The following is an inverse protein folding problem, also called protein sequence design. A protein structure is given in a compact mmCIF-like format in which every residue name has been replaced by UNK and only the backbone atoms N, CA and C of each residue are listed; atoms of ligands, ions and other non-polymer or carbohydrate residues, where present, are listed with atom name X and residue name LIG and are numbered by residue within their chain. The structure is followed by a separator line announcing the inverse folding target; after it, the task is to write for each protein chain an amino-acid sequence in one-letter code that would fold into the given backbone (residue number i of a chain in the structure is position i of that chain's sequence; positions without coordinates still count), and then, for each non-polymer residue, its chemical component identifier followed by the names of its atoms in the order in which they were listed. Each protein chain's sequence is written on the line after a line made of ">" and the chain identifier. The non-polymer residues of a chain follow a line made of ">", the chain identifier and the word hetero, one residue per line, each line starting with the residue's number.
data_IF_658213720140
#
_entry.id   IF_658213720140
#
_cell.length_a   1.000
_cell.length_b   1.000
_cell.length_c   1.000
_cell.angle_alpha   90.00
_cell.angle_beta   90.00
_cell.angle_gamma   90.00
#
_symmetry.space_group_name_H-M   'P 1'
#
loop_
_entity.id
_entity.type
_entity.pdbx_description
1 polymer ?
#
# COMPACT_ATOMS: atom_id res chain seq x y z
N UNK A 1 4.19 9.58 -58.19
CA UNK A 1 3.90 8.63 -59.32
C UNK A 1 5.00 7.65 -59.36
N UNK A 2 4.49 6.25 -59.77
CA UNK A 2 5.63 5.09 -59.19
C UNK A 2 5.92 5.27 -61.46
N UNK A 3 7.78 4.97 -60.81
CA UNK A 3 8.08 4.96 -62.25
C UNK A 3 8.14 3.50 -63.00
N UNK A 4 7.46 3.20 -64.06
CA UNK A 4 6.51 2.52 -64.50
C UNK A 4 7.25 1.15 -64.98
N UNK A 5 6.28 -0.11 -65.22
CA UNK A 5 6.01 -1.11 -65.39
C UNK A 5 5.76 -2.39 -63.98
N UNK A 6 6.87 -1.93 -63.11
CA UNK A 6 6.45 -3.13 -61.69
C UNK A 6 5.34 -2.65 -60.63
N UNK A 7 5.24 -1.05 -60.58
CA UNK A 7 5.11 -0.65 -59.15
C UNK A 7 5.98 -0.74 -57.74
N UNK A 8 6.84 -1.15 -58.34
CA UNK A 8 8.26 -0.79 -56.85
C UNK A 8 8.63 0.44 -56.83
N UNK A 9 8.64 0.86 -55.38
CA UNK A 9 9.87 1.99 -55.35
C UNK A 9 11.29 1.66 -55.19
N UNK A 10 12.29 2.78 -55.62
CA UNK A 10 13.50 3.06 -55.60
C UNK A 10 13.70 3.70 -53.60
N UNK A 11 14.93 3.51 -52.95
CA UNK A 11 15.20 3.82 -51.55
C UNK A 11 14.94 5.36 -51.76
N UNK A 12 15.16 6.27 -53.43
CA UNK A 12 15.22 7.28 -53.06
C UNK A 12 13.64 8.13 -53.14
N UNK A 13 12.85 7.21 -53.76
CA UNK A 13 11.31 7.51 -53.81
C UNK A 13 10.57 7.06 -52.75
N UNK A 14 10.76 6.02 -51.87
CA UNK A 14 10.55 5.84 -50.64
C UNK A 14 10.63 6.77 -49.55
N UNK A 15 11.75 7.01 -49.59
CA UNK A 15 12.36 8.05 -48.90
C UNK A 15 11.87 9.83 -48.63
N UNK A 16 11.50 9.96 -50.10
CA UNK A 16 10.50 11.28 -50.92
C UNK A 16 9.30 11.30 -50.54
N UNK A 17 8.55 9.60 -50.66
CA UNK A 17 7.49 9.99 -49.88
C UNK A 17 6.89 10.00 -48.63
N UNK A 18 8.02 9.26 -48.00
CA UNK A 18 7.96 9.12 -46.43
C UNK A 18 8.33 10.31 -46.01
N UNK A 19 9.01 11.26 -46.33
CA UNK A 19 9.92 12.33 -45.94
C UNK A 19 10.91 11.97 -45.08
N UNK A 20 11.40 10.82 -44.98
CA UNK A 20 12.34 10.26 -43.98
C UNK A 20 13.89 10.51 -44.76
N UNK A 21 14.99 10.56 -44.38
CA UNK A 21 16.28 10.49 -45.01
C UNK A 21 16.79 8.90 -45.51
N UNK A 22 17.13 8.71 -46.47
CA UNK A 22 17.54 7.22 -46.99
C UNK A 22 18.36 6.92 -46.35
N UNK A 23 18.88 7.19 -45.80
CA UNK A 23 19.88 6.65 -44.15
C UNK A 23 18.91 5.99 -43.58
N UNK A 24 17.72 6.61 -43.40
CA UNK A 24 16.38 5.82 -42.32
C UNK A 24 16.14 4.87 -42.98
N UNK A 25 16.06 4.93 -44.30
CA UNK A 25 15.10 3.51 -45.34
C UNK A 25 16.28 3.13 -44.97
N UNK A 26 17.49 2.88 -45.22
CA UNK A 26 18.45 1.54 -45.60
C UNK A 26 18.56 1.18 -43.68
N UNK A 27 18.52 1.85 -42.98
CA UNK A 27 18.55 1.55 -41.09
C UNK A 27 17.50 0.60 -41.13
N UNK A 28 16.05 0.71 -41.18
CA UNK A 28 15.41 -0.28 -41.15
C UNK A 28 15.33 -1.36 -42.08
N UNK A 29 15.81 -1.36 -43.59
CA UNK A 29 15.87 -2.87 -44.15
C UNK A 29 16.71 -3.48 -43.95
N UNK A 30 18.29 -3.06 -43.93
CA UNK A 30 19.11 -3.75 -42.95
C UNK A 30 18.71 -4.55 -41.87
N UNK A 31 17.67 -3.96 -41.13
CA UNK A 31 17.18 -4.79 -39.87
C UNK A 31 16.19 -5.82 -39.95
N UNK A 32 15.95 -5.95 -41.31
CA UNK A 32 14.24 -6.56 -41.72
C UNK A 32 13.21 -5.89 -41.33
N UNK A 33 13.38 -5.07 -41.01
CA UNK A 33 11.95 -4.24 -40.46
C UNK A 33 11.19 -3.63 -42.00
N UNK A 34 12.30 -3.71 -42.84
CA UNK A 34 11.37 -3.16 -44.33
C UNK A 34 12.54 -4.17 -45.28
N UNK A 35 11.36 -5.24 -45.26
CA UNK A 35 11.79 -6.04 -46.61
C UNK A 35 11.99 -5.43 -47.86
N UNK A 36 12.74 -6.01 -48.58
CA UNK A 36 12.58 -5.52 -49.82
C UNK A 36 12.28 -6.18 -50.88
N UNK A 37 11.33 -5.82 -52.06
CA UNK A 37 10.45 -7.09 -52.75
C UNK A 37 11.03 -7.38 -54.01
N UNK A 38 12.23 -6.88 -54.27
CA UNK A 38 13.15 -7.06 -55.27
C UNK A 38 14.32 -6.44 -55.43
N UNK A 39 15.66 -6.56 -56.59
CA UNK A 39 16.66 -5.59 -56.15
C UNK A 39 16.99 -5.23 -57.60
N UNK A 40 17.15 -4.50 -58.80
CA UNK A 40 16.96 -3.76 -59.68
C UNK A 40 18.27 -4.75 -60.39
N UNK A 41 18.29 -4.60 -61.89
CA UNK A 41 19.67 -5.11 -62.43
C UNK A 41 21.12 -4.36 -62.31
N UNK A 42 21.00 -3.65 -61.34
CA UNK A 42 22.29 -2.42 -61.34
C UNK A 42 22.39 -2.32 -59.66
N UNK A 43 21.41 -3.79 -58.90
CA UNK A 43 21.49 -4.13 -57.37
C UNK A 43 21.05 -2.98 -56.50
N UNK A 44 20.27 -2.36 -56.85
CA UNK A 44 19.96 -1.41 -56.02
C UNK A 44 18.79 -1.83 -55.89
N UNK A 45 18.18 -1.80 -54.30
CA UNK A 45 16.64 -2.25 -53.47
C UNK A 45 15.16 -1.62 -54.19
N UNK A 46 14.51 -2.22 -53.99
CA UNK A 46 13.15 -2.22 -54.58
C UNK A 46 12.32 -2.58 -53.67
N UNK A 47 11.13 -1.63 -52.94
CA UNK A 47 9.88 -2.09 -52.47
C UNK A 47 8.66 -1.88 -52.80
N UNK A 48 7.69 -2.27 -52.53
CA UNK A 48 6.59 -2.75 -52.98
C UNK A 48 5.70 -1.41 -52.22
N UNK A 49 4.56 -0.68 -52.87
CA UNK A 49 3.77 0.43 -52.51
C UNK A 49 3.67 0.01 -51.08
N UNK A 50 3.52 -0.90 -50.33
CA UNK A 50 3.09 -1.22 -49.11
C UNK A 50 4.26 -0.29 -48.20
N UNK A 51 5.33 -0.68 -48.31
CA UNK A 51 6.14 -0.27 -47.62
C UNK A 51 6.23 1.43 -46.94
N UNK A 52 5.63 1.89 -47.92
CA UNK A 52 5.01 3.36 -47.43
C UNK A 52 4.44 3.47 -46.14
N UNK A 53 3.63 2.38 -46.26
CA UNK A 53 2.87 2.89 -45.08
C UNK A 53 3.59 1.85 -43.75
N UNK A 54 4.22 0.80 -44.42
CA UNK A 54 4.95 0.13 -43.29
C UNK A 54 5.79 0.78 -42.43
N UNK A 55 6.79 1.91 -43.32
CA UNK A 55 7.44 2.94 -43.21
C UNK A 55 6.90 4.22 -42.39
N UNK A 56 5.89 4.28 -42.81
CA UNK A 56 4.76 5.17 -41.93
C UNK A 56 4.25 5.06 -40.09
N UNK A 57 3.86 3.46 -39.67
CA UNK A 57 3.89 2.72 -39.03
C UNK A 57 5.12 2.77 -37.89
N UNK A 58 6.66 2.61 -39.00
CA UNK A 58 7.77 1.96 -38.07
C UNK A 58 7.66 3.98 -37.37
N UNK A 59 7.66 4.91 -38.05
CA UNK A 59 7.87 6.03 -37.78
C UNK A 59 7.01 6.19 -36.63
N UNK A 60 5.63 6.19 -36.70
CA UNK A 60 4.53 6.60 -35.73
C UNK A 60 4.76 5.57 -34.37
N UNK A 61 5.13 4.29 -33.87
CA UNK A 61 5.86 4.12 -33.24
C UNK A 61 7.22 4.49 -32.53
N UNK A 62 7.67 4.73 -33.28
CA UNK A 62 9.24 5.06 -32.99
C UNK A 62 9.10 6.76 -32.36
N UNK A 63 7.88 7.56 -32.77
CA UNK A 63 7.67 8.58 -32.04
C UNK A 63 6.67 8.53 -30.68
N UNK A 64 6.54 7.47 -30.31
CA UNK A 64 6.00 6.81 -29.07
C UNK A 64 6.84 6.56 -28.16
N UNK A 65 8.62 6.46 -29.11
CA UNK A 65 9.70 5.96 -28.36
C UNK A 65 9.60 4.78 -28.33
N UNK A 66 9.00 3.86 -28.73
CA UNK A 66 8.54 2.38 -28.70
C UNK A 66 10.15 1.45 -29.06
N UNK A 67 10.63 1.16 -28.59
CA UNK A 67 12.44 0.68 -28.96
C UNK A 67 11.91 -0.52 -30.21
N UNK A 68 13.38 -0.62 -31.42
CA UNK A 68 12.88 -1.26 -32.24
C UNK A 68 13.01 -2.53 -32.20
N UNK A 69 12.81 -3.48 -31.43
CA UNK A 69 12.64 -4.67 -31.09
C UNK A 69 11.24 -4.70 -30.99
N UNK A 70 10.23 -4.01 -29.92
CA UNK A 70 8.87 -4.06 -29.99
C UNK A 70 8.35 -3.47 -31.38
N UNK A 71 8.97 -2.60 -32.61
CA UNK A 71 8.63 -2.17 -33.81
C UNK A 71 8.28 -3.55 -34.62
N UNK A 72 9.49 -4.22 -34.37
CA UNK A 72 9.92 -5.41 -35.16
C UNK A 72 8.73 -6.51 -34.59
N UNK A 73 8.52 -7.02 -33.61
CA UNK A 73 7.50 -7.28 -32.51
C UNK A 73 5.86 -7.72 -33.52
N UNK A 74 5.67 -5.90 -33.85
CA UNK A 74 4.21 -5.46 -33.55
C UNK A 74 4.25 -6.02 -35.15
N UNK A 75 5.56 -5.73 -36.04
CA UNK A 75 4.93 -5.48 -37.73
C UNK A 75 5.09 -7.31 -38.08
N UNK A 76 6.04 -8.41 -37.19
CA UNK A 76 5.98 -9.62 -37.90
C UNK A 76 4.42 -10.13 -37.35
N UNK A 77 4.27 -9.74 -36.06
CA UNK A 77 2.78 -9.89 -35.82
C UNK A 77 1.53 -9.57 -36.80
N UNK A 78 1.59 -8.40 -37.47
CA UNK A 78 0.56 -7.81 -38.80
C UNK A 78 0.99 -8.76 -39.62
N UNK A 79 2.43 -8.95 -39.66
CA UNK A 79 3.03 -9.82 -41.23
C UNK A 79 1.65 -10.90 -40.99
N UNK A 80 1.90 -11.93 -39.86
CA UNK A 80 1.01 -12.96 -39.44
C UNK A 80 0.15 -12.96 -39.74
N UNK A 81 -0.62 -11.97 -39.18
CA UNK A 81 -2.52 -11.75 -39.56
C UNK A 81 -2.51 -11.63 -40.44
N UNK A 82 -1.87 -10.77 -41.67
CA UNK A 82 -2.55 -10.95 -43.17
C UNK A 82 -2.49 -12.24 -43.57
N UNK A 83 -1.61 -13.16 -43.04
CA UNK A 83 -1.90 -14.28 -43.62
C UNK A 83 -2.60 -15.45 -42.99
N UNK A 84 -3.37 -14.80 -41.87
CA UNK A 84 -4.34 -15.77 -41.32
C UNK A 84 -3.68 -16.49 -40.09
N UNK A 85 -2.61 -16.27 -39.50
CA UNK A 85 -1.58 -17.37 -38.53
C UNK A 85 -1.48 -16.47 -37.38
N UNK A 86 -1.71 -14.80 -36.97
CA UNK A 86 -1.57 -13.98 -35.81
C UNK A 86 -2.25 -14.02 -35.04
N UNK A 87 -1.96 -13.96 -33.69
CA UNK A 87 -2.72 -13.82 -32.55
C UNK A 87 -2.65 -12.15 -32.06
N UNK A 88 -3.67 -11.80 -31.23
CA UNK A 88 -4.09 -10.06 -31.00
C UNK A 88 -2.46 -10.07 -29.70
N UNK A 89 -2.35 -8.65 -29.49
CA UNK A 89 -1.69 -8.10 -28.31
C UNK A 89 -0.36 -7.12 -28.66
N UNK A 90 0.59 -7.68 -29.38
CA UNK A 90 1.77 -7.33 -29.41
C UNK A 90 1.88 -5.52 -29.55
N UNK A 91 0.68 -5.02 -30.02
CA UNK A 91 1.05 -3.55 -30.15
C UNK A 91 0.80 -2.84 -28.42
N UNK A 92 -0.59 -3.98 -28.14
CA UNK A 92 -1.34 -3.46 -26.53
C UNK A 92 -0.46 -3.29 -25.70
N UNK A 93 0.60 -4.69 -25.68
CA UNK A 93 1.98 -5.08 -24.97
C UNK A 93 2.65 -4.12 -24.50
N UNK A 94 2.98 -3.65 -25.89
CA UNK A 94 3.83 -3.13 -25.87
C UNK A 94 3.77 -1.35 -25.91
N UNK A 95 2.94 -0.70 -25.95
CA UNK A 95 2.14 0.59 -25.00
C UNK A 95 1.86 0.69 -23.79
N UNK A 96 1.26 -0.58 -23.24
CA UNK A 96 1.03 -0.58 -21.87
C UNK A 96 2.64 -0.92 -20.86
N UNK A 97 3.37 -1.50 -21.45
CA UNK A 97 4.92 -1.19 -21.37
C UNK A 97 5.62 0.26 -21.18
N UNK A 98 5.09 0.43 -22.07
CA UNK A 98 5.60 2.32 -22.52
C UNK A 98 5.41 3.15 -21.48
N UNK A 99 3.42 2.89 -21.27
CA UNK A 99 2.60 3.90 -20.25
C UNK A 99 3.50 3.40 -19.13
N UNK A 100 3.43 1.97 -18.40
CA UNK A 100 4.45 2.14 -17.37
C UNK A 100 5.75 2.31 -16.98
N UNK A 101 6.78 2.27 -18.11
CA UNK A 101 7.94 3.34 -17.99
C UNK A 101 7.72 4.76 -18.13
N UNK A 102 6.94 5.22 -18.54
CA UNK A 102 6.95 6.71 -18.47
C UNK A 102 6.56 7.50 -17.26
N UNK A 103 5.17 5.95 -16.68
CA UNK A 103 4.75 6.54 -15.20
C UNK A 103 5.45 6.43 -14.42
N UNK A 104 6.61 5.20 -14.44
CA UNK A 104 7.62 5.24 -13.53
C UNK A 104 8.86 6.70 -13.00
N UNK A 105 8.65 7.20 -14.58
CA UNK A 105 10.04 8.45 -14.40
C UNK A 105 9.46 9.74 -14.35
N UNK A 106 7.99 9.48 -14.62
CA UNK A 106 7.05 10.58 -13.85
C UNK A 106 7.16 10.44 -12.29
N UNK A 107 6.55 9.94 -11.88
CA UNK A 107 6.75 9.52 -10.63
C UNK A 107 8.19 9.65 -9.76
N UNK A 108 9.26 9.07 -9.91
CA UNK A 108 9.87 9.59 -9.90
C UNK A 108 10.72 10.97 -9.92
N UNK A 109 10.16 11.78 -10.98
CA UNK A 109 10.30 13.04 -11.40
C UNK A 109 9.54 13.89 -10.17
N UNK A 110 8.56 13.71 -10.14
CA UNK A 110 7.78 14.55 -9.11
C UNK A 110 7.73 14.10 -7.43
N UNK A 111 8.58 13.25 -7.36
CA UNK A 111 8.88 12.90 -5.90
C UNK A 111 10.37 13.47 -5.41
N UNK A 112 11.62 13.91 -6.86
CA UNK A 112 12.62 14.32 -6.88
C UNK A 112 11.96 16.11 -6.75
N UNK A 113 11.11 16.51 -7.07
CA UNK A 113 10.42 18.09 -6.97
C UNK A 113 10.19 18.02 -5.65
N UNK A 114 9.21 17.51 -5.42
CA UNK A 114 8.68 17.35 -4.14
C UNK A 114 9.79 17.22 -2.85
N UNK A 115 10.83 16.61 -2.92
CA UNK A 115 12.11 16.58 -2.23
C UNK A 115 12.98 18.07 -2.55
N UNK A 116 12.92 18.51 -3.56
CA UNK A 116 13.95 19.82 -3.62
C UNK A 116 13.05 21.20 -2.84
N UNK A 117 11.63 20.91 -3.06
CA UNK A 117 10.66 21.90 -2.57
C UNK A 117 10.79 21.90 -1.34
N UNK A 118 10.84 20.90 -0.82
CA UNK A 118 11.14 20.53 1.14
C UNK A 118 12.38 21.14 1.50
N UNK A 119 13.41 21.02 0.69
CA UNK A 119 15.05 21.50 1.16
C UNK A 119 14.48 22.79 1.06
N UNK A 120 14.18 23.25 0.01
CA UNK A 120 13.90 24.85 -0.50
C UNK A 120 13.10 25.65 0.84
N UNK A 121 12.17 24.81 1.14
CA UNK A 121 10.92 25.58 2.26
C UNK A 121 11.47 25.23 3.44
N UNK A 122 12.71 24.72 3.60
CA UNK A 122 12.88 24.29 5.33
C UNK A 122 13.80 25.62 5.80
N UNK A 123 13.53 25.82 6.83
CA UNK A 123 14.28 26.73 7.42
C UNK A 123 15.82 25.98 7.63
N UNK A 124 17.13 27.25 7.28
CA UNK A 124 18.17 26.87 7.29
C UNK A 124 18.82 25.87 7.77
N UNK A 125 18.58 26.13 8.97
CA UNK A 125 18.83 24.91 10.23
C UNK A 125 18.67 23.47 10.26
N UNK A 126 17.09 23.26 9.37
CA UNK A 126 17.29 21.91 9.50
C UNK A 126 17.13 21.56 8.01
N UNK A 127 17.49 22.38 6.90
CA UNK A 127 18.11 21.74 5.71
C UNK A 127 19.45 20.35 5.72
N UNK A 128 19.86 20.53 6.48
CA UNK A 128 20.85 19.58 6.90
C UNK A 128 20.67 18.12 6.33
N UNK A 129 19.74 17.76 7.98
CA UNK A 129 18.65 16.74 8.18
C UNK A 129 18.05 16.30 7.31
N UNK A 130 16.98 16.91 6.36
CA UNK A 130 15.97 16.20 5.90
C UNK A 130 16.52 16.44 4.20
N UNK A 131 17.63 16.95 3.87
CA UNK A 131 18.61 16.21 3.18
C UNK A 131 19.23 14.92 3.49
N UNK A 132 19.61 14.55 4.16
CA UNK A 132 19.96 13.07 4.64
C UNK A 132 18.99 12.22 4.78
N UNK A 133 18.15 12.87 5.23
CA UNK A 133 16.29 11.74 5.37
C UNK A 133 16.13 11.06 4.05
N UNK A 134 15.81 12.52 2.98
CA UNK A 134 15.57 12.04 1.30
C UNK A 134 16.51 11.60 1.08
N UNK A 135 17.41 11.83 0.84
CA UNK A 135 18.87 11.41 0.17
C UNK A 135 18.96 10.11 0.46
N UNK A 136 18.42 9.41 1.75
CA UNK A 136 18.20 7.70 2.06
C UNK A 136 17.36 7.46 1.24
N UNK A 137 16.45 7.59 0.48
CA UNK A 137 15.53 7.46 -0.24
C UNK A 137 15.43 7.35 -1.62
N UNK A 138 14.96 6.19 -2.29
CA UNK A 138 15.33 5.99 -3.72
C UNK A 138 14.36 6.77 -4.25
N UNK A 139 14.87 7.30 -5.75
CA UNK A 139 13.62 8.04 -6.40
C UNK A 139 13.39 7.45 -7.67
N UNK A 140 11.90 6.50 -7.91
CA UNK A 140 10.96 6.38 -7.47
C UNK A 140 11.22 5.72 -6.09
N UNK A 141 10.29 6.12 -5.15
CA UNK A 141 10.18 5.65 -3.61
C UNK A 141 10.25 3.91 -3.98
N UNK A 142 10.78 3.22 -3.20
CA UNK A 142 10.05 1.69 -2.90
C UNK A 142 9.66 1.95 -1.19
N UNK A 143 8.38 0.96 -1.30
CA UNK A 143 8.07 0.25 -0.24
C UNK A 143 8.76 -1.27 0.23
N UNK A 144 9.28 -1.61 -0.36
CA UNK A 144 10.32 -2.53 -0.15
C UNK A 144 11.05 -2.55 1.40
N UNK A 145 11.45 -1.77 1.60
CA UNK A 145 11.65 -1.41 3.39
C UNK A 145 10.93 -1.58 3.95
N UNK A 146 9.79 -1.04 4.16
CA UNK A 146 8.87 -1.27 4.68
C UNK A 146 8.20 -3.08 4.54
N UNK A 147 7.95 -3.43 3.80
CA UNK A 147 7.26 -4.73 3.28
C UNK A 147 8.95 -5.64 4.10
N UNK A 148 9.81 -5.62 3.73
CA UNK A 148 10.89 -6.49 4.37
C UNK A 148 10.59 -6.40 6.55
N UNK A 149 10.15 -4.99 7.08
CA UNK A 149 10.41 -4.64 8.21
C UNK A 149 8.68 -5.59 8.94
N UNK A 150 7.85 -5.55 7.77
CA UNK A 150 6.95 -6.34 8.50
C UNK A 150 7.07 -7.62 8.15
N UNK A 151 7.85 -7.82 7.27
CA UNK A 151 7.78 -9.56 7.48
C UNK A 151 8.31 -10.33 8.36
N UNK A 152 9.60 -9.76 9.31
CA UNK A 152 10.28 -9.58 10.41
C UNK A 152 9.09 -9.78 11.35
N UNK A 153 8.30 -9.13 11.45
CA UNK A 153 7.22 -9.44 12.60
C UNK A 153 6.32 -10.06 12.49
N UNK A 154 6.20 -10.52 11.30
CA UNK A 154 4.94 -11.91 11.49
C UNK A 154 5.65 -12.99 12.06
N UNK A 155 5.16 -13.91 11.90
CA UNK A 155 5.67 -15.49 12.47
C UNK A 155 5.98 -16.20 10.88
N UNK A 156 7.20 -16.69 11.72
CA UNK A 156 7.73 -18.04 10.40
C UNK A 156 6.43 -18.79 9.76
N UNK A 157 6.16 -19.18 8.36
CA UNK A 157 5.85 -20.17 8.30
C UNK A 157 3.95 -19.71 7.65
N UNK A 158 3.68 -18.63 7.92
CA UNK A 158 2.54 -17.53 7.91
C UNK A 158 2.03 -17.98 6.37
N UNK A 159 0.72 -18.22 6.38
CA UNK A 159 0.68 -18.85 4.86
C UNK A 159 0.74 -18.09 3.89
N UNK A 160 0.81 -17.52 2.40
CA UNK A 160 1.15 -16.69 1.89
C UNK A 160 -0.18 -15.75 1.42
N UNK A 161 -0.67 -16.03 1.27
CA UNK A 161 -2.06 -15.37 0.95
C UNK A 161 -2.11 -14.30 1.98
N UNK A 162 -2.33 -14.80 3.21
CA UNK A 162 -2.24 -14.15 4.27
C UNK A 162 -1.06 -13.03 4.29
N UNK A 163 -0.12 -13.25 4.44
CA UNK A 163 0.98 -12.56 4.10
C UNK A 163 0.57 -11.34 3.54
N UNK A 164 0.66 -11.88 1.93
CA UNK A 164 0.13 -10.87 1.32
C UNK A 164 -1.37 -10.03 1.81
N UNK A 165 -1.91 -10.16 2.04
CA UNK A 165 -3.38 -9.37 2.94
C UNK A 165 -2.88 -8.90 3.90
N UNK A 166 -1.72 -9.24 5.08
CA UNK A 166 -1.01 -8.06 5.73
C UNK A 166 -0.53 -7.14 5.21
N UNK A 167 0.58 -7.60 4.52
CA UNK A 167 1.27 -6.68 3.83
C UNK A 167 0.11 -5.67 3.16
N UNK A 168 -1.12 -5.57 2.38
CA UNK A 168 -1.53 -4.68 1.50
C UNK A 168 -2.15 -3.77 2.94
N UNK A 169 -2.35 -4.05 3.86
CA UNK A 169 -3.10 -3.32 5.27
C UNK A 169 -1.60 -2.28 5.64
N UNK A 170 -0.77 -2.95 5.86
CA UNK A 170 0.31 -2.36 6.52
C UNK A 170 1.23 -1.68 5.89
N UNK A 171 1.23 -1.76 4.78
CA UNK A 171 2.42 -1.25 3.77
C UNK A 171 1.66 -0.04 3.02
N UNK A 172 1.48 1.40 3.19
CA UNK A 172 0.64 2.13 2.42
C UNK A 172 1.27 2.52 1.00
N UNK A 173 0.12 2.60 -0.01
CA UNK A 173 0.53 3.18 -1.46
C UNK A 173 0.93 4.56 -1.20
N UNK A 174 1.87 4.78 -1.76
CA UNK A 174 2.76 6.18 -2.26
C UNK A 174 1.73 7.14 -3.06
N UNK A 175 1.44 7.77 -2.76
CA UNK A 175 0.99 9.24 -3.65
C UNK A 175 1.67 9.65 -4.88
N UNK A 176 1.36 9.45 -5.75
CA UNK A 176 1.93 9.47 -7.76
C UNK A 176 2.07 11.33 -7.77
N UNK A 177 1.66 12.14 -6.87
CA UNK A 177 1.94 13.30 -7.06
C UNK A 177 2.37 14.25 -5.32
N UNK A 178 3.36 13.33 -4.97
CA UNK A 178 3.20 13.30 -3.77
C UNK A 178 4.01 15.30 -2.78
N UNK A 179 3.85 16.03 -1.67
CA UNK A 179 3.86 16.76 -1.16
C UNK A 179 5.33 16.94 -0.51
N UNK A 180 5.86 17.82 -0.19
CA UNK A 180 6.98 18.19 0.83
C UNK A 180 6.96 17.68 1.89
N UNK A 181 6.15 17.55 2.94
CA UNK A 181 5.45 17.33 4.24
C UNK A 181 5.52 15.57 4.00
N UNK A 182 4.91 14.75 2.37
CA UNK A 182 4.50 13.64 2.40
C UNK A 182 6.07 12.90 2.31
N UNK A 183 6.72 13.48 1.41
CA UNK A 183 8.06 12.67 1.12
C UNK A 183 8.75 12.74 2.54
N UNK A 184 8.49 14.04 3.01
CA UNK A 184 9.48 13.79 4.67
C UNK A 184 9.06 13.10 5.36
N UNK A 185 7.60 12.56 5.32
CA UNK A 185 6.68 11.47 6.00
C UNK A 185 7.34 9.89 6.13
N UNK A 186 7.61 10.50 4.30
CA UNK A 186 7.92 8.55 3.79
C UNK A 186 9.49 8.84 4.61
N UNK A 187 10.36 9.56 4.07
CA UNK A 187 11.63 9.42 4.49
C UNK A 187 11.76 8.76 6.10
N UNK A 188 11.13 9.46 6.85
CA UNK A 188 11.01 9.36 8.24
C UNK A 188 10.39 8.07 8.59
N UNK A 189 10.23 7.09 8.20
CA UNK A 189 9.11 6.11 8.02
C UNK A 189 10.54 4.89 7.36
N UNK A 190 10.79 5.42 6.30
CA UNK A 190 11.83 4.60 5.90
C UNK A 190 13.10 4.11 6.84
N UNK A 191 13.88 5.57 7.51
CA UNK A 191 14.90 5.84 8.21
C UNK A 191 14.23 4.75 9.54
N UNK A 192 12.95 4.98 9.99
CA UNK A 192 12.34 3.99 11.22
C UNK A 192 12.81 2.79 10.40
N UNK A 193 12.34 2.03 9.78
CA UNK A 193 12.01 0.91 9.28
C UNK A 193 13.58 0.28 9.36
N UNK A 194 14.72 1.13 8.78
CA UNK A 194 15.51 0.52 8.61
C UNK A 194 16.77 0.84 9.54
N UNK A 195 16.19 1.22 10.90
CA UNK A 195 17.52 1.44 12.20
C UNK A 195 17.83 0.24 12.22
N UNK A 196 19.10 0.37 12.43
CA UNK A 196 19.46 -1.22 12.38
C UNK A 196 19.47 -1.53 14.08
N UNK A 197 18.86 -2.93 14.38
CA UNK A 197 18.28 -3.59 15.36
C UNK A 197 19.67 -3.38 16.45
N UNK A 198 19.35 -2.81 17.36
CA UNK A 198 20.31 -2.27 18.48
C UNK A 198 19.72 -3.71 19.27
N UNK A 199 20.87 -4.67 19.02
CA UNK A 199 21.01 -6.21 19.35
C UNK A 199 20.63 -6.27 21.05
N UNK A 200 19.45 -5.88 21.52
CA UNK A 200 18.61 -5.96 23.20
C UNK A 200 17.51 -6.75 22.01
N UNK A 201 17.54 -7.70 21.88
CA UNK A 201 16.53 -8.48 21.58
C UNK A 201 15.39 -8.37 22.38
N UNK A 202 14.82 -7.64 22.66
CA UNK A 202 12.77 -7.55 22.85
C UNK A 202 12.20 -8.18 22.04
N UNK A 203 11.18 -8.64 21.82
CA UNK A 203 10.67 -9.40 21.06
C UNK A 203 9.74 -8.21 20.26
N UNK A 204 9.67 -7.79 19.44
CA UNK A 204 9.23 -7.38 18.59
C UNK A 204 8.29 -8.09 17.81
N UNK A 205 7.09 -8.87 18.40
CA UNK A 205 6.42 -9.35 18.41
C UNK A 205 5.18 -9.42 19.16
N UNK A 206 3.75 -8.76 18.98
CA UNK A 206 2.84 -9.71 19.62
C UNK A 206 2.87 -10.36 20.51
N UNK A 207 2.27 -10.83 21.86
CA UNK A 207 1.75 -11.80 22.48
C UNK A 207 1.09 -12.88 21.75
N UNK A 208 0.26 -12.75 20.99
CA UNK A 208 -0.55 -13.32 20.21
C UNK A 208 0.26 -14.41 19.26
N UNK A 209 1.46 -13.92 18.80
CA UNK A 209 1.84 -14.37 17.83
C UNK A 209 3.02 -15.98 18.62
N UNK A 210 2.97 -15.90 19.79
CA UNK A 210 3.69 -16.78 20.31
C UNK A 210 2.86 -17.82 20.70
N UNK A 211 1.23 -17.39 21.39
CA UNK A 211 0.39 -18.02 21.94
C UNK A 211 -0.43 -18.92 20.23
N UNK A 212 -0.38 -18.24 19.31
CA UNK A 212 -1.33 -18.93 18.28
C UNK A 212 -0.79 -19.69 17.44
N UNK A 213 0.23 -19.20 17.04
CA UNK A 213 1.32 -20.12 15.85
C UNK A 213 0.86 -19.69 14.58
N UNK A 214 1.19 -19.80 13.56
CA UNK A 214 1.31 -19.49 12.49
C UNK A 214 -0.12 -19.61 11.52
N UNK A 215 -0.44 -20.49 11.64
CA UNK A 215 -2.20 -20.41 11.05
C UNK A 215 -3.13 -19.30 11.63
N UNK A 216 -3.14 -19.80 13.48
CA UNK A 216 -4.31 -18.97 13.81
C UNK A 216 -3.72 -17.63 13.86
N UNK A 217 -2.27 -16.93 13.84
CA UNK A 217 -2.28 -15.76 13.85
C UNK A 217 -2.91 -15.13 12.12
N UNK A 218 -2.97 -16.02 11.54
CA UNK A 218 -3.41 -15.75 10.23
C UNK A 218 -4.76 -15.49 10.16
N UNK A 219 -6.11 -16.03 11.01
CA UNK A 219 -7.16 -16.12 11.27
C UNK A 219 -7.16 -14.81 12.21
N UNK A 220 -6.54 -14.47 12.96
CA UNK A 220 -6.43 -13.31 13.87
C UNK A 220 -6.48 -12.07 13.12
N UNK A 221 -5.60 -11.65 12.34
CA UNK A 221 -4.95 -11.22 11.38
C UNK A 221 -6.31 -10.87 10.21
N UNK A 222 -7.04 -11.89 9.93
CA UNK A 222 -8.20 -11.83 9.07
C UNK A 222 -9.48 -11.16 9.81
N UNK A 223 -9.71 -11.60 11.05
CA UNK A 223 -10.47 -10.84 11.96
C UNK A 223 -10.44 -9.30 12.08
N UNK A 224 -8.76 -8.97 13.07
CA UNK A 224 -8.43 -7.93 13.08
C UNK A 224 -8.35 -6.85 12.07
N UNK A 225 -8.66 -7.41 10.61
CA UNK A 225 -8.66 -6.39 9.15
C UNK A 225 -10.25 -5.63 9.12
N UNK A 226 -11.26 -7.15 9.56
CA UNK A 226 -12.27 -6.86 9.41
C UNK A 226 -13.19 -5.64 10.47
N UNK A 227 -12.92 -5.69 11.95
CA UNK A 227 -12.41 -5.08 12.79
C UNK A 227 -11.78 -3.60 12.56
N UNK A 228 -10.73 -3.50 12.14
CA UNK A 228 -10.04 -2.13 12.02
C UNK A 228 -10.90 -1.54 10.57
N UNK A 229 -11.59 -1.78 9.55
CA UNK A 229 -12.01 -1.44 8.68
C UNK A 229 -13.74 -0.84 9.77
N UNK A 230 -14.27 -1.63 10.21
CA UNK A 230 -15.46 -0.98 10.98
C UNK A 230 -15.30 -0.08 11.93
N UNK A 231 -13.80 -0.15 12.62
CA UNK A 231 -13.49 1.08 13.40
C UNK A 231 -13.04 1.97 12.76
N UNK A 232 -12.52 2.34 11.46
CA UNK A 232 -11.90 3.45 10.57
C UNK A 232 -13.28 3.89 10.06
N UNK A 233 -14.89 3.43 10.00
CA UNK A 233 -15.58 3.44 9.27
C UNK A 233 -16.35 4.42 11.01
N UNK A 234 -16.21 4.39 11.82
CA UNK A 234 -16.38 4.81 13.01
C UNK A 234 -15.34 6.12 13.46
N UNK A 235 -14.32 6.03 13.27
CA UNK A 235 -13.54 7.55 13.05
C UNK A 235 -13.32 8.71 12.09
N UNK A 236 -13.39 7.70 11.03
CA UNK A 236 -13.84 8.91 9.64
C UNK A 236 -15.81 9.84 9.92
N UNK A 237 -16.47 9.16 10.91
CA UNK A 237 -17.46 10.10 12.01
C UNK A 237 -17.10 11.01 12.36
N UNK A 238 -15.70 10.50 13.26
CA UNK A 238 -16.02 11.12 14.61
C UNK A 238 -16.44 10.63 15.55
N UNK A 239 -16.86 9.55 15.32
CA UNK A 239 -17.40 8.40 16.94
C UNK A 239 -16.54 8.06 18.26
N UNK A 240 -17.28 8.82 19.35
CA UNK A 240 -16.38 8.62 20.53
C UNK A 240 -15.94 7.25 20.70
N UNK A 241 -14.89 6.80 21.26
CA UNK A 241 -14.48 4.78 21.95
C UNK A 241 -15.54 4.19 22.72
N UNK A 242 -16.22 3.57 22.10
CA UNK A 242 -17.44 2.66 22.78
C UNK A 242 -17.73 1.50 22.38
N UNK A 243 -18.72 0.66 23.18
CA UNK A 243 -19.33 -0.59 22.31
C UNK A 243 -19.96 -0.21 21.82
N UNK A 244 -20.14 -1.51 20.36
CA UNK A 244 -20.49 -1.64 19.26
C UNK A 244 -19.53 -2.54 18.25
N UNK A 245 -20.28 -2.99 16.96
CA UNK A 245 -19.59 -3.98 16.49
C UNK A 245 -18.38 -4.37 15.87
N UNK A 246 -17.37 -2.63 15.96
CA UNK A 246 -16.31 -3.19 15.83
C UNK A 246 -15.29 -3.55 17.02
N UNK A 247 -15.25 -3.30 17.66
CA UNK A 247 -15.34 -3.82 19.24
C UNK A 247 -15.49 -5.44 19.31
N UNK A 248 -16.90 -5.89 18.97
CA UNK A 248 -17.01 -6.89 19.38
C UNK A 248 -16.42 -7.92 18.36
N UNK A 249 -16.23 -7.60 17.29
CA UNK A 249 -15.45 -7.85 16.44
C UNK A 249 -13.87 -8.19 16.27
N UNK A 250 -13.19 -7.33 17.08
CA UNK A 250 -11.97 -7.51 17.42
C UNK A 250 -11.72 -8.32 18.71
N UNK A 251 -13.06 -8.52 19.85
CA UNK A 251 -12.43 -8.75 21.20
C UNK A 251 -13.15 -10.46 20.59
N UNK A 252 -13.42 -10.67 19.32
CA UNK A 252 -14.25 -11.88 19.08
C UNK A 252 -13.05 -13.04 18.65
N UNK A 253 -11.91 -11.77 17.33
CA UNK A 253 -10.83 -12.39 16.70
C UNK A 253 -9.85 -12.90 17.53
N UNK A 254 -9.94 -12.03 19.04
CA UNK A 254 -9.11 -12.47 20.03
C UNK A 254 -9.20 -13.79 20.76
N UNK A 255 -10.88 -13.60 21.14
CA UNK A 255 -11.35 -15.01 21.84
C UNK A 255 -11.39 -16.35 21.08
N UNK A 256 -11.57 -15.95 19.42
CA UNK A 256 -11.19 -17.31 18.55
C UNK A 256 -10.12 -17.71 18.87
N UNK A 257 -9.05 -17.18 18.57
CA UNK A 257 -7.55 -17.46 17.86
C UNK A 257 -7.02 -17.98 19.85
N UNK A 258 -7.49 -17.30 20.52
CA UNK A 258 -6.85 -17.88 22.24
C UNK A 258 -7.83 -19.33 22.50
N UNK A 259 -8.85 -19.57 21.36
CA UNK A 259 -9.81 -20.69 22.10
C UNK A 259 -10.58 -20.48 23.06
N UNK A 260 -11.10 -19.37 23.20
CA UNK A 260 -11.89 -18.74 24.56
C UNK A 260 -13.05 -18.09 24.37
N UNK A 261 -14.03 -18.04 25.00
CA UNK A 261 -15.31 -17.04 24.54
C UNK A 261 -15.11 -16.02 25.19
N UNK A 262 -16.03 -14.61 24.60
CA UNK A 262 -15.88 -13.55 24.99
C UNK A 262 -16.57 -13.91 26.45
N UNK A 263 -15.75 -12.64 27.64
CA UNK A 263 -16.05 -12.72 28.98
C UNK A 263 -15.32 -11.83 29.40
N UNK A 264 -16.33 -11.00 30.45
CA UNK A 264 -15.86 -9.74 31.21
C UNK A 264 -13.88 -9.99 31.62
N UNK A 265 -13.79 -11.18 32.30
CA UNK A 265 -13.16 -11.49 32.50
C UNK A 265 -11.80 -11.81 31.38
N UNK A 266 -11.99 -12.21 30.47
CA UNK A 266 -11.10 -12.40 29.33
C UNK A 266 -10.80 -10.89 28.55
N UNK A 267 -11.83 -9.85 28.77
CA UNK A 267 -11.95 -8.54 27.89
C UNK A 267 -10.80 -7.66 29.06
N UNK A 268 -10.75 -7.61 30.20
CA UNK A 268 -9.78 -7.31 31.34
C UNK A 268 -8.14 -8.15 31.02
N UNK A 269 -7.75 -9.13 30.55
CA UNK A 269 -7.12 -10.15 30.29
C UNK A 269 -6.35 -9.72 29.08
N UNK A 270 -7.24 -9.58 28.16
CA UNK A 270 -7.38 -8.99 27.01
C UNK A 270 -6.31 -7.19 26.87
N UNK A 271 -6.65 -6.88 27.76
CA UNK A 271 -6.32 -5.15 27.65
C UNK A 271 -5.15 -5.27 28.30
N UNK A 272 -4.77 -6.06 29.68
CA UNK A 272 -3.81 -6.06 29.92
C UNK A 272 -2.73 -6.70 28.97
N UNK A 273 -3.03 -7.26 28.45
CA UNK A 273 -1.82 -8.10 27.34
C UNK A 273 -1.74 -7.39 26.53
N UNK A 274 -2.48 -6.68 25.99
CA UNK A 274 -2.27 -5.94 24.73
C UNK A 274 -1.45 -4.21 25.32
N UNK A 275 -1.74 -3.73 26.43
CA UNK A 275 -1.09 -3.11 26.77
C UNK A 275 0.80 -3.18 27.10
N UNK A 276 0.58 -4.54 26.95
CA UNK A 276 2.07 -5.29 27.06
C UNK A 276 3.11 -5.40 25.76
N UNK A 277 2.06 -5.12 24.63
CA UNK A 277 2.70 -5.43 23.53
C UNK A 277 3.30 -4.57 22.55
N UNK A 278 4.44 -4.55 22.13
CA UNK A 278 4.93 -3.66 21.53
C UNK A 278 4.58 -2.58 20.15
N UNK A 279 4.25 -0.98 21.10
CA UNK A 279 4.01 -0.15 19.88
C UNK A 279 4.36 0.52 18.96
N UNK A 280 3.87 0.54 18.01
CA UNK A 280 4.28 1.02 16.98
C UNK A 280 3.75 2.28 15.95
N UNK A 281 3.24 2.90 16.83
CA UNK A 281 2.83 4.15 16.73
C UNK A 281 2.99 5.10 16.21
N UNK A 282 4.51 5.08 16.24
CA UNK A 282 5.03 6.18 14.94
C UNK A 282 4.95 5.73 14.05
N UNK A 283 4.80 4.46 13.42
CA UNK A 283 5.13 4.07 11.61
C UNK A 283 3.54 4.79 11.46
N UNK A 284 2.44 4.04 12.26
CA UNK A 284 0.68 4.47 11.65
C UNK A 284 1.06 6.09 11.92
N UNK A 285 1.53 7.09 12.59
CA UNK A 285 1.21 8.10 12.31
C UNK A 285 1.77 8.84 11.06
N UNK A 286 3.21 8.23 10.63
CA UNK A 286 3.77 8.20 9.48
C UNK A 286 3.09 8.10 8.26
N UNK A 287 2.67 7.06 8.63
CA UNK A 287 1.94 6.04 7.41
C UNK A 287 0.66 7.01 7.23
N UNK A 288 -0.32 7.26 8.15
CA UNK A 288 -1.24 8.49 8.54
C UNK A 288 -0.76 9.87 6.76
N UNK A 289 0.32 10.51 7.74
CA UNK A 289 0.98 11.30 7.27
C UNK A 289 1.04 11.16 5.48
N UNK A 290 1.83 10.07 5.02
CA UNK A 290 1.82 9.91 4.02
C UNK A 290 0.68 9.67 2.59
N UNK A 291 -0.36 9.49 3.44
CA UNK A 291 -1.16 8.59 2.79
C UNK A 291 -2.87 10.04 2.39
N UNK A 292 -2.58 10.65 3.97
CA UNK A 292 -3.52 11.56 3.78
C UNK A 292 -2.97 12.54 2.94
N UNK A 293 -4.57 13.36 2.25
CA UNK A 293 -4.33 14.46 1.18
C UNK A 293 -4.21 16.09 1.85
N UNK A 294 -3.99 17.08 1.47
CA UNK A 294 -4.30 18.36 1.68
C UNK A 294 -5.40 18.79 2.55
N UNK A 295 -5.55 18.97 3.84
CA UNK A 295 -7.09 20.01 4.33
C UNK A 295 -8.10 18.81 4.28
N UNK A 296 -7.66 17.31 4.08
CA UNK A 296 -8.54 16.26 4.56
C UNK A 296 -8.07 15.80 6.06
N UNK A 297 -9.41 15.53 6.48
CA UNK A 297 -8.68 14.49 7.66
C UNK A 297 -7.83 13.07 7.70
N UNK A 298 -6.76 12.80 8.55
CA UNK A 298 -6.24 11.90 8.40
C UNK A 298 -7.27 10.82 8.39
N UNK A 299 -6.43 9.75 6.99
CA UNK A 299 -7.32 8.38 6.85
C UNK A 299 -6.78 7.64 7.78
N UNK A 300 -8.10 6.81 8.08
CA UNK A 300 -7.61 6.60 9.93
C UNK A 300 -6.45 4.84 9.20
N UNK A 301 -5.69 4.58 9.44
CA UNK A 301 -4.82 3.37 9.68
C UNK A 301 -5.03 2.54 10.50
N UNK A 302 -4.41 1.26 10.33
CA UNK A 302 -4.81 -0.17 11.55
C UNK A 302 -4.64 0.09 12.95
N UNK A 303 -3.21 1.38 13.03
CA UNK A 303 -3.16 1.83 14.13
C UNK A 303 -3.73 2.92 14.95
N UNK A 304 -4.26 3.55 14.70
CA UNK A 304 -5.43 4.74 14.83
C UNK A 304 -6.96 3.88 15.27
N UNK A 305 -6.74 2.65 14.31
CA UNK A 305 -8.07 1.92 14.77
C UNK A 305 -7.90 1.14 15.52
N UNK A 306 -6.61 0.47 16.02
CA UNK A 306 -6.48 -0.01 17.09
C UNK A 306 -6.70 0.45 18.31
N UNK A 307 -6.21 1.76 18.59
CA UNK A 307 -6.07 3.00 19.59
C UNK A 307 -7.47 3.22 20.13
N UNK A 308 -8.11 3.24 18.83
CA UNK A 308 -9.97 3.36 19.00
C UNK A 308 -10.20 2.40 19.54
N UNK A 309 -10.19 1.15 19.77
CA UNK A 309 -10.59 0.10 19.70
C UNK A 309 -9.81 -0.73 21.68
N UNK A 310 -8.70 -0.29 21.40
CA UNK A 310 -8.78 -0.21 22.81
C UNK A 310 -9.09 0.96 24.20
N UNK A 311 -9.58 1.90 23.76
CA UNK A 311 -10.34 2.82 24.17
C UNK A 311 -11.48 2.53 24.18
N UNK A 312 -12.12 2.07 23.59
CA UNK A 312 -13.45 1.10 23.49
C UNK A 312 -13.69 0.43 24.43
N UNK A 313 -12.59 -0.52 24.37
CA UNK A 313 -12.39 -1.83 25.63
C UNK A 313 -12.48 -1.26 26.67
N UNK A 314 -10.96 -0.42 26.92
CA UNK A 314 -10.99 0.58 28.20
C UNK A 314 -12.09 1.15 28.72
N UNK A 315 -12.80 1.45 28.45
CA UNK A 315 -14.31 2.73 28.75
C UNK A 315 -15.42 1.39 28.73
N UNK A 316 -15.25 0.08 27.91
CA UNK A 316 -16.22 -0.55 28.26
C UNK A 316 -15.97 -1.08 30.16
N UNK A 317 -14.86 -1.58 29.85
CA UNK A 317 -14.48 -1.96 31.49
C UNK A 317 -14.18 -0.94 32.84
N UNK A 318 -13.98 -0.24 32.46
CA UNK A 318 -14.32 1.16 33.48
C UNK A 318 -15.88 1.16 33.62
N UNK A 319 -16.81 1.15 32.48
CA UNK A 319 -18.29 0.91 32.65
C UNK A 319 -18.79 -0.34 34.15
N UNK A 320 -18.48 -1.11 33.28
CA UNK A 320 -18.66 -2.63 34.81
C UNK A 320 -18.07 -2.37 35.91
N UNK A 321 -16.69 -2.15 36.05
CA UNK A 321 -16.70 -2.08 36.89
C UNK A 321 -16.90 -1.19 38.19
N UNK A 322 -17.88 0.18 37.68
CA UNK A 322 -18.23 1.31 38.28
C UNK A 322 -20.11 0.53 38.08
N UNK A 323 -20.32 -0.34 37.66
CA UNK A 323 -21.81 -1.05 38.22
C UNK A 323 -21.79 -1.76 39.11
N UNK A 324 -20.68 -2.71 39.31
CA UNK A 324 -20.16 -3.47 40.55
C UNK A 324 -20.00 -2.89 41.95
N UNK A 325 -19.99 -1.94 41.56
CA UNK A 325 -19.60 -0.90 42.75
C UNK A 325 -21.18 0.17 43.08
N UNK A 326 -21.74 0.16 42.65
CA UNK A 326 -23.05 0.42 42.76
C UNK A 326 -24.39 -0.27 43.28
N UNK A 327 -24.09 -1.30 42.81
CA UNK A 327 -24.75 -2.62 43.15
C UNK A 327 -24.04 -3.26 44.59
N UNK A 328 -23.18 -2.91 44.56
CA UNK A 328 -22.69 -3.25 46.55
C UNK A 328 -22.65 -2.29 47.51
N UNK A 329 -23.08 -1.18 46.78
CA UNK A 329 -23.43 -0.38 47.80
C UNK A 329 -25.39 -0.04 48.38
N UNK A 330 -26.08 -1.23 47.72
CA UNK A 330 -27.03 -1.20 47.76
C UNK A 330 -27.69 -2.55 48.40
N UNK A 331 -27.18 -3.12 49.21
CA UNK A 331 -27.42 -4.55 49.99
C UNK A 331 -26.43 -4.21 51.55
N UNK A 332 -26.82 -3.02 52.30
CA UNK A 332 -26.93 -3.31 53.48
C UNK A 332 -27.37 -1.94 53.90
N UNK A 333 -28.97 -2.27 54.36
CA UNK A 333 -29.83 -1.79 54.81
C UNK A 333 -31.01 -2.62 54.88
N UNK A 334 -31.79 -3.56 55.13
CA UNK A 334 -33.06 -3.58 56.06
C UNK A 334 -33.09 -5.18 56.94
N UNK A 335 -32.59 -4.74 58.21
CA UNK A 335 -33.13 -5.69 59.20
C UNK A 335 -34.20 -5.04 60.16
N UNK A 336 -35.17 -6.01 60.82
CA UNK A 336 -36.48 -5.44 60.99
C UNK A 336 -36.81 -5.23 62.82
N UNK A 337 -37.55 -4.03 62.56
CA UNK A 337 -37.88 -3.63 63.60
C UNK A 337 -38.41 -4.54 64.93
N UNK A 338 -37.50 -4.58 66.38
CA UNK A 338 -38.02 -5.39 67.48
C UNK A 338 -38.33 -3.82 68.48
N UNK A 339 -39.54 -3.95 68.64
CA UNK A 339 -40.25 -2.65 69.41
C UNK A 339 -39.84 -3.32 71.03
N UNK A 340 -39.24 -2.48 71.92
CA UNK A 340 -39.13 -2.44 73.37
C UNK A 340 -40.40 -2.10 73.82
N UNK A 341 -40.79 -2.59 75.11
CA UNK A 341 -41.67 -1.41 75.97
C UNK A 341 -40.54 -0.73 77.13
N UNK A 342 -41.16 0.88 77.63
CA UNK A 342 -40.41 1.63 78.34
C UNK A 342 -40.98 1.16 79.59
N UNK A 343 -40.48 1.60 80.59
CA UNK A 343 -41.64 1.48 81.89
C UNK A 343 -40.56 1.22 83.18
N UNK A 344 -40.11 2.36 83.59
CA UNK A 344 -38.69 2.27 85.09
C UNK A 344 -39.88 1.87 86.16
N UNK A 345 -39.35 1.27 87.19
CA UNK A 345 -39.14 2.28 88.64
C UNK A 345 -38.17 1.12 89.68
N UNK A 346 -37.50 2.03 90.57
CA UNK A 346 -36.51 1.78 91.26
C UNK A 346 -37.14 0.47 92.46
N UNK A 347 -35.75 0.47 93.43
CA UNK A 347 -35.75 0.19 94.38
C UNK A 347 -34.26 -0.96 94.75
N UNK A 348 -33.33 0.16 94.93
CA UNK A 348 -32.16 -0.81 95.94
C UNK A 348 -32.22 -0.79 97.52
N UNK A 349 -31.98 -1.61 98.13
CA UNK A 349 -30.21 -1.87 98.09
C UNK A 349 -30.36 -3.73 99.29
N UNK A 350 -29.15 -3.87 98.60
CA UNK A 350 -28.17 -4.59 100.08
C UNK A 350 -26.91 -5.41 99.31
#
# INVERSE_FOLDING_TARGET
>A
MFSSYDGLCTIGELAGQTGVSVRTVRFYSDRGLLPEASRSAGGHRRYAPEAVERLRMIRALRGLDLPVAEVRRILDEQDARDVGAGEGGALEDAVAGRLRALGSELAALRWREAALRLVQESPPAERPDRLRLVGAVAAPPSTASLARFWRAWLPPRMPARSVTAFLKAAVPDLPDDPRPAQVLAFARLHAYVTRPCDGRGGRYQPQAHGVAGARASAVLYAGLAEAYDLAGGELRRDAEPGPGEALDAFVDAYASTYGTCDTAAFRHGLAGRLADDPRIDRYWELTAEVISAPDDRPEPTPGSAHDWLLASLETQLGAMDGVDVREGAGSEARSPGSDAPDGARAISPR
#
